data_IF_710352753936
#
_entry.id   IF_710352753936
#
_cell.length_a   1.000
_cell.length_b   1.000
_cell.length_c   1.000
_cell.angle_alpha   90.00
_cell.angle_beta   90.00
_cell.angle_gamma   90.00
#
_symmetry.space_group_name_H-M   'P 1'
#
loop_
_entity.id
_entity.type
_entity.pdbx_description
1 polymer ?
#
# COMPACT_ATOMS: atom_id res chain seq x y z
N UNK A 1 -20.50 18.94 -15.28
CA UNK A 1 -20.33 18.09 -15.30
C UNK A 1 -18.56 17.40 -15.53
N UNK A 2 -17.76 18.83 -16.01
CA UNK A 2 -16.69 18.49 -15.63
C UNK A 2 -15.99 19.10 -14.50
N UNK A 3 -16.25 19.63 -14.08
CA UNK A 3 -15.58 20.29 -12.48
C UNK A 3 -15.12 18.70 -11.41
N UNK A 4 -16.78 18.03 -11.18
CA UNK A 4 -16.70 16.78 -10.33
C UNK A 4 -15.68 16.29 -10.68
N UNK A 5 -15.00 15.62 -12.43
CA UNK A 5 -14.44 14.79 -12.58
C UNK A 5 -12.59 15.76 -11.84
N UNK A 6 -12.90 16.57 -12.03
CA UNK A 6 -11.76 17.71 -12.14
C UNK A 6 -11.40 17.61 -10.30
N UNK A 7 -12.39 17.72 -10.19
CA UNK A 7 -12.22 17.55 -8.11
C UNK A 7 -11.83 16.11 -7.65
N UNK A 8 -12.33 15.32 -8.28
CA UNK A 8 -12.54 13.48 -8.05
C UNK A 8 -11.05 13.53 -8.16
N UNK A 9 -10.25 13.61 -9.47
CA UNK A 9 -8.84 13.69 -9.83
C UNK A 9 -7.82 14.66 -8.86
N UNK A 10 -8.62 15.55 -8.79
CA UNK A 10 -7.04 16.00 -7.51
C UNK A 10 -7.37 15.85 -6.47
N UNK A 11 -8.57 14.75 -5.55
CA UNK A 11 -8.90 14.41 -4.58
C UNK A 11 -7.92 13.10 -4.47
N UNK A 12 -7.91 12.75 -5.58
CA UNK A 12 -7.39 11.22 -5.49
C UNK A 12 -5.89 11.27 -5.68
N UNK A 13 -5.08 12.68 -6.50
CA UNK A 13 -3.85 12.77 -6.24
C UNK A 13 -3.63 13.54 -4.75
N UNK A 14 -4.16 14.11 -4.26
CA UNK A 14 -3.82 14.05 -3.10
C UNK A 14 -3.99 13.41 -1.92
N UNK A 15 -4.94 12.09 -2.18
CA UNK A 15 -4.58 10.93 -1.16
C UNK A 15 -3.39 10.41 -1.79
N UNK A 16 -2.69 10.19 -3.16
CA UNK A 16 -1.97 9.81 -3.54
C UNK A 16 -0.09 10.74 -2.76
N UNK A 17 -0.38 12.03 -3.00
CA UNK A 17 0.46 12.64 -2.44
C UNK A 17 0.58 12.45 -0.80
N UNK A 18 -0.10 12.08 -0.51
CA UNK A 18 0.02 12.27 1.33
C UNK A 18 0.60 11.03 1.76
N UNK A 19 -0.09 9.51 0.71
CA UNK A 19 0.35 8.32 1.27
C UNK A 19 1.99 8.19 1.01
N UNK A 20 2.93 9.15 -0.35
CA UNK A 20 4.13 9.00 -0.77
C UNK A 20 4.63 10.10 0.32
N UNK A 21 4.20 11.26 0.83
CA UNK A 21 4.90 11.97 2.29
C UNK A 21 4.86 10.98 3.40
N UNK A 22 4.27 10.28 3.75
CA UNK A 22 3.61 9.10 5.09
C UNK A 22 5.01 8.05 4.67
N UNK A 23 4.69 7.64 3.28
CA UNK A 23 6.26 6.64 3.39
C UNK A 23 7.33 7.26 3.08
N UNK A 24 7.76 8.62 2.84
CA UNK A 24 9.11 9.14 2.86
C UNK A 24 9.08 9.00 4.44
N UNK A 25 8.31 9.79 5.35
CA UNK A 25 8.62 9.72 6.90
C UNK A 25 9.20 8.34 7.51
N UNK A 26 8.84 7.52 6.88
CA UNK A 26 9.18 5.88 7.62
C UNK A 26 10.51 5.42 6.38
N UNK A 27 10.26 5.56 5.65
CA UNK A 27 12.01 5.28 5.10
C UNK A 27 13.23 5.83 5.18
N UNK A 28 13.08 7.12 5.08
CA UNK A 28 14.09 7.88 6.28
C UNK A 28 14.69 7.52 7.16
N UNK A 29 14.08 7.55 8.32
CA UNK A 29 14.80 7.11 9.45
C UNK A 29 15.20 5.25 9.14
N UNK A 30 14.58 4.51 8.66
CA UNK A 30 14.82 3.32 8.38
C UNK A 30 16.19 3.14 7.83
N UNK A 31 16.39 3.93 6.32
CA UNK A 31 17.78 3.86 5.96
C UNK A 31 19.15 4.73 6.45
N UNK A 32 18.97 5.75 7.48
CA UNK A 32 19.76 6.26 8.60
C UNK A 32 19.97 4.95 9.58
N UNK A 33 19.14 4.19 10.16
CA UNK A 33 19.58 3.32 11.02
C UNK A 33 20.11 2.16 10.10
N UNK A 34 19.59 1.43 9.17
CA UNK A 34 20.61 0.62 8.70
C UNK A 34 22.04 0.74 8.56
N UNK A 35 22.49 2.41 7.46
CA UNK A 35 23.80 2.81 7.59
C UNK A 35 24.53 2.38 9.16
N UNK A 36 24.10 3.36 10.09
CA UNK A 36 24.14 2.85 11.61
C UNK A 36 24.63 1.42 12.19
N UNK A 37 23.99 0.99 11.14
CA UNK A 37 24.35 -0.32 12.13
C UNK A 37 25.49 -1.68 10.85
N UNK A 38 25.18 -0.74 9.46
CA UNK A 38 26.14 -1.35 8.65
C UNK A 38 27.89 -0.54 9.28
N UNK A 39 28.08 0.79 9.81
CA UNK A 39 29.37 0.95 10.02
C UNK A 39 29.71 -0.06 11.67
N UNK A 40 28.28 0.12 12.17
CA UNK A 40 29.03 -0.34 13.47
C UNK A 40 29.43 -2.60 13.30
N UNK A 41 28.52 -2.96 12.51
CA UNK A 41 29.63 -3.94 11.36
C UNK A 41 30.82 -4.11 10.84
N UNK A 42 30.74 -3.32 10.23
CA UNK A 42 32.38 -2.65 9.54
C UNK A 42 33.59 -2.78 10.61
N UNK A 43 33.28 -2.28 11.85
CA UNK A 43 34.10 -1.82 12.98
C UNK A 43 34.01 -2.74 13.74
N UNK A 44 33.37 -4.07 13.82
CA UNK A 44 33.75 -5.06 15.04
C UNK A 44 33.25 -4.48 16.56
N UNK A 45 32.38 -3.30 16.31
CA UNK A 45 32.44 -3.31 17.67
C UNK A 45 30.95 -3.48 18.32
N UNK A 46 30.95 -4.69 18.62
CA UNK A 46 29.80 -5.39 19.16
C UNK A 46 28.81 -4.52 20.48
N UNK A 47 29.71 -3.79 21.11
CA UNK A 47 29.23 -2.60 22.29
C UNK A 47 28.42 -1.74 21.59
N UNK A 48 28.52 -1.36 20.86
CA UNK A 48 27.97 -0.06 19.37
C UNK A 48 26.81 -1.09 18.85
N UNK A 49 27.26 -2.01 18.48
CA UNK A 49 26.26 -3.12 17.81
C UNK A 49 25.05 -3.35 18.84
N UNK A 50 24.96 -3.72 19.92
CA UNK A 50 23.97 -3.58 20.80
C UNK A 50 23.09 -2.34 21.22
N UNK A 51 24.26 -1.06 21.22
CA UNK A 51 23.22 -0.41 21.43
C UNK A 51 22.69 0.42 20.16
N UNK A 52 23.38 0.58 18.77
CA UNK A 52 22.29 0.80 17.41
C UNK A 52 21.05 -0.28 17.44
N UNK A 53 21.47 -2.08 17.91
CA UNK A 53 20.02 -2.40 17.83
C UNK A 53 18.84 -2.05 18.70
N UNK A 54 19.11 -1.22 19.58
CA UNK A 54 18.22 -0.90 20.97
C UNK A 54 17.90 0.12 20.38
N UNK A 55 17.95 0.87 19.79
CA UNK A 55 17.62 2.31 19.07
C UNK A 55 17.11 1.90 17.87
N UNK A 56 17.51 0.50 16.62
CA UNK A 56 16.51 0.63 15.86
C UNK A 56 15.27 -0.35 16.42
N UNK A 57 15.29 -1.17 17.55
CA UNK A 57 14.17 -1.89 17.73
C UNK A 57 13.13 -0.41 18.52
N UNK A 58 13.67 0.22 19.33
CA UNK A 58 12.70 1.67 19.35
C UNK A 58 11.95 2.48 18.49
N UNK A 59 13.52 2.14 17.17
CA UNK A 59 12.32 3.34 16.13
C UNK A 59 11.22 2.40 15.51
N UNK A 60 11.49 0.93 15.31
CA UNK A 60 10.84 -0.14 14.66
C UNK A 60 9.84 -0.25 14.90
N UNK A 61 9.29 -0.04 16.30
CA UNK A 61 7.99 -0.21 16.97
C UNK A 61 7.18 1.14 16.62
N UNK A 62 8.01 2.10 16.53
CA UNK A 62 7.39 3.43 16.56
C UNK A 62 6.74 3.30 15.34
N UNK A 63 8.12 3.24 13.98
CA UNK A 63 7.42 3.09 12.87
C UNK A 63 6.03 2.14 12.74
N UNK A 64 6.15 1.04 12.59
CA UNK A 64 4.94 -0.02 12.89
C UNK A 64 3.68 0.44 13.87
N UNK A 65 3.37 1.34 14.41
CA UNK A 65 2.75 1.94 15.32
C UNK A 65 2.14 2.89 14.03
N UNK A 66 2.74 3.65 13.61
CA UNK A 66 2.72 4.40 12.72
C UNK A 66 2.17 3.99 11.07
N UNK A 67 2.56 3.01 10.76
CA UNK A 67 2.28 2.43 9.40
C UNK A 67 0.56 1.54 10.05
N UNK A 68 0.32 1.39 10.76
CA UNK A 68 -0.92 0.62 11.61
C UNK A 68 -2.11 1.97 11.37
N UNK A 69 -1.41 3.26 12.19
CA UNK A 69 -2.57 4.27 11.74
C UNK A 69 -2.51 4.44 10.51
N UNK A 70 -1.56 4.47 9.61
CA UNK A 70 -1.93 5.03 8.24
C UNK A 70 -2.48 4.01 7.24
N UNK A 71 -2.35 2.82 8.02
CA UNK A 71 -3.26 1.82 7.12
C UNK A 71 -4.70 1.73 7.62
N UNK A 72 -4.95 1.86 9.00
CA UNK A 72 -6.19 2.38 8.75
C UNK A 72 -6.59 3.66 8.53
N UNK A 73 -6.38 4.63 8.68
CA UNK A 73 -6.60 5.91 8.14
C UNK A 73 -6.38 5.61 6.50
N UNK A 74 -5.86 5.15 5.31
CA UNK A 74 -5.64 4.74 4.65
C UNK A 74 -7.01 3.79 3.97
N UNK A 75 -7.42 2.75 4.65
CA UNK A 75 -8.23 1.86 4.69
C UNK A 75 -9.99 3.07 4.44
N UNK A 76 -9.97 3.96 5.42
CA UNK A 76 -10.95 4.81 5.34
C UNK A 76 -11.32 5.66 4.31
N UNK A 77 -10.33 5.97 3.91
CA UNK A 77 -9.96 6.85 2.71
C UNK A 77 -10.39 6.44 1.62
N UNK A 78 -9.21 4.74 1.20
CA UNK A 78 -9.79 3.83 -0.02
C UNK A 78 -11.32 3.27 0.28
N UNK A 79 -12.35 3.65 1.10
CA UNK A 79 -13.31 3.08 1.20
C UNK A 79 -14.31 4.19 1.02
N UNK A 80 -13.79 5.62 1.36
CA UNK A 80 -14.53 6.60 0.59
C UNK A 80 -14.30 7.33 -1.36
N UNK A 81 -13.10 6.71 -1.77
CA UNK A 81 -12.72 6.72 -3.40
C UNK A 81 -13.02 5.78 -3.84
N UNK A 82 -13.31 4.39 -3.45
CA UNK A 82 -13.72 3.19 -4.34
C UNK A 82 -14.85 2.78 -3.16
N UNK A 83 -16.52 3.15 -3.86
CA UNK A 83 -17.71 3.15 -3.50
C UNK A 83 -18.02 1.25 -3.31
N UNK A 84 -18.31 0.70 -2.31
CA UNK A 84 -18.87 -0.91 -2.81
C UNK A 84 -19.46 -0.97 -3.61
N UNK A 85 -20.38 -0.23 -4.39
CA UNK A 85 -21.45 -0.20 -5.16
C UNK A 85 -21.22 -0.42 -6.95
N UNK A 86 -19.65 0.44 -7.00
CA UNK A 86 -18.41 0.39 -8.01
C UNK A 86 -18.08 -0.97 -7.81
N UNK A 87 -17.62 -0.84 -7.01
CA UNK A 87 -16.76 -2.61 -6.88
C UNK A 87 -17.85 -3.72 -7.21
N UNK A 88 -19.04 -3.79 -6.59
CA UNK A 88 -20.34 -4.54 -6.49
C UNK A 88 -20.44 -4.77 -8.36
N UNK A 89 -21.09 -3.93 -9.18
CA UNK A 89 -20.77 -3.85 -10.52
C UNK A 89 -19.88 -3.91 -11.18
N UNK A 90 -18.67 -3.74 -11.14
CA UNK A 90 -17.38 -4.62 -11.75
C UNK A 90 -17.39 -5.91 -11.42
N UNK A 91 -17.40 -6.31 -10.10
CA UNK A 91 -17.25 -7.78 -9.65
C UNK A 91 -18.66 -8.69 -10.47
N UNK A 92 -19.62 -7.97 -11.08
CA UNK A 92 -20.70 -8.39 -11.79
C UNK A 92 -20.75 -8.74 -13.26
N UNK A 93 -19.86 -7.69 -13.60
CA UNK A 93 -19.51 -7.54 -15.17
C UNK A 93 -18.32 -8.26 -15.10
N UNK A 94 -17.80 -8.49 -14.25
CA UNK A 94 -16.00 -9.58 -14.98
C UNK A 94 -17.12 -11.07 -14.43
N UNK A 95 -18.04 -10.99 -13.90
CA UNK A 95 -18.75 -12.86 -13.29
C UNK A 95 -19.59 -13.06 -14.67
N UNK A 96 -20.03 -12.05 -15.38
CA UNK A 96 -20.86 -12.38 -16.84
C UNK A 96 -20.22 -12.35 -17.93
N UNK A 97 -18.92 -11.69 -17.90
CA UNK A 97 -17.91 -11.86 -18.70
C UNK A 97 -17.31 -13.47 -18.71
N UNK A 98 -16.85 -13.91 -17.79
CA UNK A 98 -16.10 -14.95 -16.93
C UNK A 98 -17.39 -16.08 -17.52
N UNK A 99 -18.39 -16.08 -17.50
CA UNK A 99 -20.22 -16.98 -17.26
C UNK A 99 -19.87 -17.21 -18.66
N UNK A 100 -19.76 -15.60 -20.07
CA UNK A 100 -19.56 -15.97 -21.41
C UNK A 100 -18.76 -16.45 -22.13
N UNK A 101 -17.38 -16.34 -21.33
CA UNK A 101 -16.02 -17.10 -21.99
C UNK A 101 -16.37 -18.46 -21.60
N UNK A 102 -16.78 -18.95 -20.50
CA UNK A 102 -16.92 -20.50 -20.59
C UNK A 102 -18.14 -20.83 -21.32
N UNK A 103 -19.39 -20.45 -21.21
CA UNK A 103 -20.34 -21.00 -22.20
C UNK A 103 -19.49 -20.66 -23.54
N UNK A 104 -18.83 -19.78 -23.89
CA UNK A 104 -18.53 -19.76 -25.14
C UNK A 104 -16.90 -21.23 -25.36
N UNK A 105 -16.45 -21.52 -24.69
CA UNK A 105 -15.59 -22.54 -24.43
C UNK A 105 -15.98 -23.97 -24.52
N UNK A 106 -17.33 -24.31 -23.74
CA UNK A 106 -18.25 -25.31 -24.08
C UNK A 106 -19.02 -25.49 -25.48
N UNK A 107 -19.57 -24.20 -26.24
CA UNK A 107 -20.12 -24.72 -27.12
C UNK A 107 -18.67 -24.92 -27.97
N UNK A 108 -18.00 -24.65 -28.19
CA UNK A 108 -16.52 -24.79 -29.59
C UNK A 108 -16.09 -26.49 -28.80
N UNK A 109 -16.58 -27.32 -27.83
CA UNK A 109 -16.29 -28.11 -27.17
C UNK A 109 -17.10 -28.96 -27.22
N UNK A 110 -18.37 -29.12 -28.24
CA UNK A 110 -19.37 -29.43 -29.27
C UNK A 110 -19.50 -29.45 -30.38
N UNK A 111 -18.22 -29.17 -31.00
CA UNK A 111 -17.95 -28.74 -32.53
C UNK A 111 -16.89 -29.98 -32.98
N UNK A 112 -15.98 -30.82 -32.28
CA UNK A 112 -15.66 -31.89 -32.22
C UNK A 112 -15.79 -32.70 -32.22
#
# INVERSE_FOLDING_TARGET
>A
MNYLRLATRLDAMVARLDTQAKMFTINKPMGNIFKSLESSLATGNLQKMWETMDLFEKQFVNMEVQAEFMEIAMAGSTSLSTPEGEVNSLMQQVADDLGFISRYYQKYRYYR
#
